data_IF_190091215863
#
_entry.id   IF_190091215863
#
_cell.length_a   1.000
_cell.length_b   1.000
_cell.length_c   1.000
_cell.angle_alpha   90.00
_cell.angle_beta   90.00
_cell.angle_gamma   90.00
#
_symmetry.space_group_name_H-M   'P 1'
#
loop_
_entity.id
_entity.type
_entity.pdbx_description
1 polymer ?
#
# COMPACT_ATOMS: atom_id res chain seq x y z
N UNK A 1 -14.47 8.49 10.95
CA UNK A 1 -12.95 8.30 11.53
C UNK A 1 -12.27 7.97 9.94
N UNK A 2 -11.53 8.79 9.60
CA UNK A 2 -11.02 8.81 8.47
C UNK A 2 -9.50 7.68 8.99
N UNK A 3 -9.85 6.97 8.31
CA UNK A 3 -8.75 5.31 8.20
C UNK A 3 -7.95 5.54 7.24
N UNK A 4 -7.69 6.90 6.28
CA UNK A 4 -6.70 6.60 5.40
C UNK A 4 -6.37 7.83 5.08
N UNK A 5 -4.97 8.58 5.37
CA UNK A 5 -4.26 9.60 5.00
C UNK A 5 -3.35 9.68 4.19
N UNK A 6 -3.38 10.86 3.06
CA UNK A 6 -2.15 10.66 2.07
C UNK A 6 -2.02 12.12 1.60
N UNK A 7 -0.40 12.09 2.05
CA UNK A 7 -0.10 13.52 1.91
C UNK A 7 -0.71 14.61 2.73
N UNK A 8 -1.07 14.14 4.18
CA UNK A 8 -1.84 14.76 5.23
C UNK A 8 -3.33 15.76 4.85
N UNK A 9 -3.69 14.51 3.57
CA UNK A 9 -5.47 14.93 3.46
C UNK A 9 -5.82 13.52 3.32
N UNK A 10 -7.29 13.58 4.29
CA UNK A 10 -7.95 12.95 4.78
C UNK A 10 -9.24 12.38 3.48
N UNK A 11 -9.19 11.44 2.86
CA UNK A 11 -9.69 10.56 2.08
C UNK A 11 -11.24 9.80 2.75
N UNK A 12 -12.48 10.58 2.26
CA UNK A 12 -13.32 9.61 3.07
C UNK A 12 -13.47 8.18 1.71
N UNK A 13 -12.96 7.34 2.33
CA UNK A 13 -12.64 6.55 1.28
C UNK A 13 -13.10 4.99 2.30
N UNK A 14 -13.85 4.20 1.76
CA UNK A 14 -14.67 2.91 2.25
C UNK A 14 -13.93 1.87 1.99
N UNK A 15 -12.81 1.22 3.02
CA UNK A 15 -12.04 0.35 2.86
C UNK A 15 -12.80 -0.91 3.18
N UNK A 16 -12.78 -1.89 1.90
CA UNK A 16 -13.72 -3.11 2.17
C UNK A 16 -12.86 -4.55 2.39
N UNK A 17 -11.73 -4.32 1.86
CA UNK A 17 -10.37 -5.41 2.22
C UNK A 17 -9.23 -4.42 2.98
N UNK A 18 -8.48 -5.24 3.69
CA UNK A 18 -6.73 -5.19 3.66
C UNK A 18 -6.20 -5.93 4.97
N UNK A 19 -4.91 -5.95 4.22
CA UNK A 19 -3.84 -6.61 4.57
C UNK A 19 -2.57 -5.95 4.92
N UNK A 20 -1.78 -6.28 5.52
CA UNK A 20 -0.12 -6.10 5.73
C UNK A 20 0.54 -7.07 5.50
N UNK A 21 1.82 -6.98 5.12
CA UNK A 21 2.71 -7.91 4.79
C UNK A 21 4.18 -7.05 5.23
N UNK A 22 4.95 -8.25 5.64
CA UNK A 22 6.32 -7.78 5.94
C UNK A 22 7.43 -8.64 4.97
N UNK A 23 8.09 -8.16 4.27
CA UNK A 23 9.74 -8.47 4.04
C UNK A 23 10.73 -8.09 4.06
N UNK A 24 11.59 -8.83 5.05
CA UNK A 24 12.64 -8.50 5.46
C UNK A 24 13.89 -8.85 4.15
N UNK A 25 14.61 -7.89 3.76
CA UNK A 25 16.03 -7.92 2.92
C UNK A 25 16.92 -7.65 3.34
N UNK A 26 17.91 -8.81 2.91
CA UNK A 26 19.01 -9.18 2.90
C UNK A 26 20.01 -8.30 2.22
N UNK A 27 21.72 -8.29 2.36
CA UNK A 27 22.71 -7.86 1.60
C UNK A 27 23.23 -9.22 0.47
N UNK A 28 24.03 -9.47 -0.20
CA UNK A 28 24.59 -9.60 -1.08
C UNK A 28 25.51 -10.92 -0.17
N UNK A 29 25.72 -10.68 0.73
CA UNK A 29 26.70 -11.29 2.43
C UNK A 29 25.97 -12.68 2.65
N UNK A 30 24.66 -12.17 2.60
CA UNK A 30 23.75 -13.17 3.15
C UNK A 30 23.52 -14.63 2.06
N UNK A 31 24.70 -15.65 3.17
CA UNK A 31 24.65 -16.78 2.39
C UNK A 31 25.03 -17.55 3.30
N UNK A 32 24.85 -19.58 3.02
CA UNK A 32 25.19 -20.48 3.91
C UNK A 32 26.03 -20.85 3.19
N UNK A 33 27.07 -20.98 4.79
CA UNK A 33 28.51 -21.76 4.40
C UNK A 33 28.43 -23.27 3.65
N UNK A 34 28.77 -23.66 3.04
CA UNK A 34 29.52 -25.00 2.30
C UNK A 34 29.92 -25.98 3.58
N UNK A 35 30.60 -25.65 4.57
CA UNK A 35 31.40 -26.48 5.61
C UNK A 35 30.59 -26.55 6.61
N UNK A 36 29.61 -26.18 7.40
CA UNK A 36 28.64 -26.25 8.42
C UNK A 36 27.18 -26.47 7.78
N UNK A 37 26.96 -25.69 6.78
CA UNK A 37 25.15 -25.38 6.28
C UNK A 37 24.84 -23.95 7.28
N UNK A 38 25.83 -23.26 7.89
CA UNK A 38 25.69 -22.51 8.81
C UNK A 38 25.27 -21.48 7.94
N UNK A 39 23.79 -20.51 8.02
CA UNK A 39 23.61 -19.29 7.38
C UNK A 39 23.87 -18.34 8.21
N UNK A 40 24.72 -17.67 7.46
CA UNK A 40 25.06 -15.89 7.90
C UNK A 40 24.23 -14.51 7.21
N UNK A 41 23.40 -13.86 7.88
CA UNK A 41 22.49 -13.33 7.75
C UNK A 41 22.88 -11.98 7.82
N UNK A 42 22.86 -10.76 7.25
CA UNK A 42 23.33 -9.28 6.95
C UNK A 42 21.84 -9.38 6.57
N UNK A 43 20.89 -8.72 7.38
CA UNK A 43 19.41 -7.67 7.13
C UNK A 43 19.87 -6.44 6.63
N UNK A 44 19.37 -5.69 5.94
CA UNK A 44 18.88 -4.42 5.80
C UNK A 44 17.94 -3.78 6.65
N UNK A 45 16.85 -4.68 6.46
CA UNK A 45 15.78 -4.29 7.24
C UNK A 45 14.76 -4.52 7.10
N UNK A 46 13.32 -4.46 7.68
CA UNK A 46 12.10 -4.78 7.48
C UNK A 46 11.13 -4.20 7.10
N UNK A 47 10.66 -4.31 5.88
CA UNK A 47 9.69 -3.09 4.49
C UNK A 47 8.18 -3.57 5.09
N UNK A 48 7.51 -2.97 5.79
CA UNK A 48 5.87 -3.70 5.88
C UNK A 48 5.04 -2.53 5.10
N UNK A 49 4.43 -3.20 4.19
CA UNK A 49 3.32 -2.98 2.93
C UNK A 49 2.21 -3.43 3.25
N UNK A 50 1.05 -2.63 2.32
CA UNK A 50 -0.51 -2.83 2.76
C UNK A 50 -0.78 -3.30 1.31
N UNK A 51 -1.64 -3.90 0.99
CA UNK A 51 -2.75 -4.23 -0.11
C UNK A 51 -4.07 -3.60 0.43
N UNK A 52 -4.16 -2.59 -0.02
CA UNK A 52 -5.86 -1.87 0.35
C UNK A 52 -6.90 -1.99 -0.82
N UNK A 53 -7.86 -2.55 -0.56
CA UNK A 53 -9.44 -2.64 -1.53
C UNK A 53 -10.54 -1.16 -1.39
N UNK A 54 -10.39 -0.46 -2.04
CA UNK A 54 -11.66 0.67 -1.63
C UNK A 54 -12.78 0.26 -2.28
N UNK A 55 -14.08 0.63 -1.79
CA UNK A 55 -15.44 0.55 -2.46
C UNK A 55 -15.59 1.99 -2.46
N UNK A 56 -16.76 2.36 -3.42
CA UNK A 56 -17.43 3.55 -3.46
C UNK A 56 -18.26 3.81 -2.41
N UNK A 57 -18.13 5.39 -1.94
CA UNK A 57 -18.83 5.44 -0.58
C UNK A 57 -19.81 6.78 -1.43
N UNK A 58 -20.44 7.32 -0.43
CA UNK A 58 -22.05 8.39 -1.27
C UNK A 58 -21.29 9.33 -2.12
N UNK A 59 -19.49 9.42 -2.10
CA UNK A 59 -19.06 10.43 -3.22
C UNK A 59 -18.53 9.51 -4.17
N UNK A 60 -18.83 9.10 -5.49
CA UNK A 60 -17.79 8.42 -6.39
C UNK A 60 -16.96 10.20 -6.53
N UNK A 61 -17.04 11.25 -6.78
CA UNK A 61 -15.71 12.25 -6.50
C UNK A 61 -14.77 11.66 -5.87
N UNK A 62 -15.06 11.79 -4.56
CA UNK A 62 -13.36 11.09 -4.13
C UNK A 62 -13.48 9.70 -4.14
N UNK A 63 -13.77 9.21 -4.24
CA UNK A 63 -13.41 7.62 -4.85
C UNK A 63 -12.55 7.93 -6.08
N UNK A 64 -13.22 8.18 -7.25
CA UNK A 64 -12.37 8.27 -8.59
C UNK A 64 -10.97 9.48 -8.38
N UNK A 65 -11.16 10.11 -7.53
CA UNK A 65 -9.86 11.48 -7.30
C UNK A 65 -8.43 10.44 -6.61
N UNK A 66 -9.17 9.59 -5.63
CA UNK A 66 -8.18 8.51 -4.57
C UNK A 66 -7.50 7.55 -6.08
N UNK A 67 -8.57 7.00 -6.98
CA UNK A 67 -7.68 6.14 -7.95
C UNK A 67 -6.91 6.74 -8.85
N UNK A 68 -7.33 7.80 -9.29
CA UNK A 68 -6.34 8.87 -10.09
C UNK A 68 -5.43 9.26 -9.48
N UNK A 69 -5.24 9.50 -7.96
CA UNK A 69 -3.69 9.57 -7.23
C UNK A 69 -2.96 8.12 -7.79
N UNK A 70 -3.52 7.46 -7.50
CA UNK A 70 -2.75 6.08 -7.34
C UNK A 70 -1.99 6.33 -8.56
N UNK A 71 -2.91 6.44 -9.80
CA UNK A 71 -2.66 6.45 -11.04
C UNK A 71 -1.46 7.05 -11.52
N UNK A 72 -0.68 8.15 -10.89
CA UNK A 72 0.11 8.99 -11.62
C UNK A 72 1.91 8.67 -10.63
N UNK A 73 2.52 8.46 -11.62
CA UNK A 73 3.93 7.68 -11.18
C UNK A 73 4.61 9.21 -10.23
N UNK A 74 5.42 9.40 -9.40
CA UNK A 74 6.07 9.92 -8.54
C UNK A 74 6.98 9.55 -8.45
N UNK A 75 8.21 10.38 -7.99
CA UNK A 75 9.33 10.11 -8.15
C UNK A 75 10.20 9.72 -6.81
N UNK A 76 9.65 10.63 -5.72
CA UNK A 76 9.56 10.43 -4.31
C UNK A 76 8.57 9.59 -3.30
N UNK A 77 7.65 8.82 -4.32
CA UNK A 77 6.75 8.53 -3.51
C UNK A 77 5.22 9.48 -2.88
N UNK A 78 4.71 9.34 -2.14
CA UNK A 78 3.70 9.89 -1.29
C UNK A 78 3.90 9.45 0.13
N UNK A 79 3.48 10.48 1.08
CA UNK A 79 3.15 9.60 2.45
C UNK A 79 2.22 9.23 2.68
N UNK A 80 1.75 8.45 3.50
CA UNK A 80 0.86 7.30 3.71
C UNK A 80 0.63 7.69 5.55
N UNK A 81 -0.62 7.45 5.78
CA UNK A 81 -1.15 7.42 7.45
C UNK A 81 -1.95 6.73 7.52
N UNK A 82 -2.00 5.42 8.47
CA UNK A 82 -2.93 4.35 8.16
C UNK A 82 -3.14 4.63 9.84
N UNK A 83 -4.64 4.54 9.97
CA UNK A 83 -5.16 4.64 11.73
C UNK A 83 -5.52 3.18 11.45
N UNK A 84 -4.85 2.37 12.48
CA UNK A 84 -5.01 0.65 13.02
C UNK A 84 -5.47 1.20 14.39
N UNK A 85 -6.51 0.32 14.92
CA UNK A 85 -7.34 0.38 16.44
C UNK A 85 -6.82 0.89 17.39
N UNK A 86 -5.30 1.27 17.90
CA UNK A 86 -4.83 2.11 18.64
C UNK A 86 -3.61 2.20 18.24
N UNK A 87 -3.07 2.31 16.84
CA UNK A 87 -1.76 2.91 16.65
C UNK A 87 -1.91 3.48 15.15
N UNK A 88 -1.23 4.12 14.87
CA UNK A 88 -0.61 5.13 13.55
C UNK A 88 0.54 4.67 12.81
N UNK A 89 0.03 3.98 11.65
CA UNK A 89 1.09 3.67 10.96
C UNK A 89 1.14 4.90 9.80
N UNK A 90 3.01 5.55 9.57
CA UNK A 90 3.44 6.38 8.93
C UNK A 90 3.90 6.33 8.01
N UNK A 91 4.12 6.12 6.77
CA UNK A 91 5.72 5.90 5.85
C UNK A 91 5.53 6.74 4.61
N UNK A 92 6.76 6.92 4.17
CA UNK A 92 6.56 7.28 2.58
C UNK A 92 6.44 6.06 2.25
N UNK A 93 5.92 6.08 0.75
CA UNK A 93 5.60 5.13 0.25
C UNK A 93 4.95 5.27 -1.17
N UNK A 94 5.32 3.99 -2.07
CA UNK A 94 4.67 4.33 -3.68
C UNK A 94 4.03 3.18 -3.94
N UNK A 95 3.47 3.26 -5.05
CA UNK A 95 2.30 2.00 -5.72
C UNK A 95 3.32 1.61 -6.84
N UNK A 96 3.26 0.48 -6.90
CA UNK A 96 3.33 -0.39 -8.31
C UNK A 96 2.47 -0.81 -9.16
N UNK A 97 1.23 -1.37 -8.73
CA UNK A 97 -0.02 -1.86 -9.47
C UNK A 97 -1.26 -1.74 -8.73
N UNK A 98 -2.25 -1.14 -9.76
CA UNK A 98 -3.57 -1.48 -9.29
C UNK A 98 -4.70 -2.12 -9.98
N UNK A 99 -5.81 -2.40 -9.49
CA UNK A 99 -6.58 -2.67 -10.63
C UNK A 99 -7.88 -2.35 -10.16
N UNK A 100 -8.89 -2.18 -11.14
CA UNK A 100 -10.46 -1.51 -10.86
C UNK A 100 -11.36 -2.69 -11.66
N UNK A 101 -12.53 -2.56 -10.69
CA UNK A 101 -13.24 -3.71 -11.15
C UNK A 101 -14.49 -3.06 -11.04
N UNK A 102 -15.27 -3.06 -11.76
CA UNK A 102 -16.53 -2.35 -12.59
C UNK A 102 -17.35 -3.99 -12.28
N UNK A 103 -18.66 -3.35 -11.95
CA UNK A 103 -20.18 -4.45 -11.83
C UNK A 103 -21.05 -4.32 -12.90
N UNK A 104 -20.78 -3.53 -13.53
CA UNK A 104 -21.90 -3.19 -14.69
C UNK A 104 -21.33 -2.11 -15.78
N UNK A 105 -22.42 -1.59 -17.14
CA UNK A 105 -21.88 -0.63 -17.65
C UNK A 105 -23.72 -0.60 -18.14
N UNK A 106 -24.27 0.60 -18.03
CA UNK A 106 -25.23 1.20 -18.56
C UNK A 106 -25.51 2.35 -19.35
N UNK A 107 -26.37 2.38 -20.15
CA UNK A 107 -25.99 3.35 -21.56
C UNK A 107 -24.36 4.22 -21.44
N UNK A 108 -23.49 3.48 -21.86
CA UNK A 108 -22.22 4.18 -22.02
C UNK A 108 -21.76 4.58 -20.38
N UNK A 109 -22.48 4.04 -19.20
CA UNK A 109 -21.94 4.78 -17.99
C UNK A 109 -21.38 3.29 -17.33
N UNK A 110 -20.20 3.40 -16.47
CA UNK A 110 -19.78 2.25 -15.65
C UNK A 110 -19.56 2.28 -14.56
N UNK A 111 -19.95 1.43 -14.17
CA UNK A 111 -20.37 1.74 -12.19
C UNK A 111 -19.23 0.74 -11.84
N UNK A 112 -18.61 1.40 -11.47
CA UNK A 112 -16.78 0.84 -10.58
C UNK A 112 -17.12 0.08 -9.18
N UNK A 113 -16.51 -1.07 -8.81
CA UNK A 113 -16.99 -1.45 -7.69
C UNK A 113 -15.69 -0.96 -6.78
N UNK A 114 -15.30 -1.45 -7.09
CA UNK A 114 -13.71 -1.69 -6.08
C UNK A 114 -12.54 -1.08 -7.03
N UNK A 115 -11.66 -0.51 -6.44
CA UNK A 115 -9.92 -0.84 -6.75
C UNK A 115 -9.45 -1.43 -5.93
N UNK A 116 -8.31 -1.55 -6.09
CA UNK A 116 -7.22 -2.37 -5.23
C UNK A 116 -5.85 -2.01 -5.56
N UNK A 117 -4.90 -1.56 -4.38
CA UNK A 117 -3.61 -0.93 -4.97
C UNK A 117 -2.69 -1.63 -3.46
N UNK A 118 -1.35 -1.91 -3.95
CA UNK A 118 -0.51 -2.04 -3.67
C UNK A 118 -0.21 -0.93 -2.84
N UNK A 119 0.61 -0.71 -1.43
CA UNK A 119 0.74 0.84 -0.79
C UNK A 119 2.42 -0.33 -0.32
N UNK A 120 3.56 0.40 -1.21
CA UNK A 120 4.98 -0.56 -0.59
C UNK A 120 5.70 0.98 0.02
N UNK A 121 6.56 0.56 0.97
CA UNK A 121 7.43 1.49 1.57
C UNK A 121 8.61 1.65 0.99
N UNK A 122 9.13 3.22 1.09
CA UNK A 122 10.59 3.41 0.39
C UNK A 122 11.72 3.17 0.92
N UNK A 123 11.82 3.38 2.57
CA UNK A 123 12.41 2.70 3.52
C UNK A 123 12.00 1.62 4.17
N UNK A 124 13.37 0.76 5.22
CA UNK A 124 12.52 0.24 6.33
C UNK A 124 12.45 0.81 7.21
N UNK A 125 10.40 0.33 7.99
CA UNK A 125 10.34 0.64 8.93
C UNK A 125 11.36 0.36 10.24
N UNK A 126 11.89 -0.99 10.03
CA UNK A 126 12.58 -1.68 11.00
C UNK A 126 13.72 -1.94 10.72
N UNK A 127 14.66 -1.50 11.47
CA UNK A 127 16.34 -1.77 11.29
C UNK A 127 17.08 -3.08 12.09
N UNK A 128 17.83 -3.55 12.30
CA UNK A 128 19.24 -4.50 12.71
C UNK A 128 19.43 -3.56 13.83
#
# INVERSE_FOLDING_TARGET
MNYFEIENTAYDANVVEFSENFNILYTSNTKRTLASGHMFLDPIGTFIGHSITFAPMNDRAAFDALWNFFKVPRREGFHVKLVDNQTTIEYDAYTSNGARKGSRIINGVVYWETFEVNIIPIDAQVTP
#
